data_IF_129947851502
#
_entry.id   IF_129947851502
#
_cell.length_a   1.000
_cell.length_b   1.000
_cell.length_c   1.000
_cell.angle_alpha   90.00
_cell.angle_beta   90.00
_cell.angle_gamma   90.00
#
_symmetry.space_group_name_H-M   'P 1'
#
loop_
_entity.id
_entity.type
_entity.pdbx_description
1 polymer ?
#
# COMPACT_ATOMS: atom_id res chain seq x y z
N UNK A 1 10.25 2.34 -32.00
CA UNK A 1 10.45 3.16 -30.78
C UNK A 1 9.20 2.87 -29.97
N UNK A 2 9.10 2.62 -28.98
CA UNK A 2 8.45 2.84 -28.03
C UNK A 2 8.37 3.97 -26.90
N UNK A 3 7.45 4.68 -26.66
CA UNK A 3 7.65 6.22 -25.79
C UNK A 3 6.37 5.99 -24.52
N UNK A 4 6.75 5.85 -22.95
CA UNK A 4 6.11 5.38 -22.23
C UNK A 4 5.98 6.55 -21.07
N UNK A 5 5.32 7.21 -21.04
CA UNK A 5 5.31 7.90 -19.60
C UNK A 5 4.31 7.43 -18.91
N UNK A 6 4.80 7.71 -17.39
CA UNK A 6 4.22 7.50 -16.59
C UNK A 6 3.82 8.65 -14.88
N UNK A 7 2.96 9.29 -14.87
CA UNK A 7 2.45 9.82 -13.72
C UNK A 7 1.89 9.54 -12.74
N UNK A 8 2.90 9.00 -11.80
CA UNK A 8 3.17 8.09 -10.18
C UNK A 8 2.68 9.28 -8.99
N UNK A 9 2.42 9.14 -8.34
CA UNK A 9 2.72 9.66 -7.26
C UNK A 9 4.10 10.34 -6.59
N UNK A 10 3.83 11.60 -5.73
CA UNK A 10 5.30 12.61 -4.95
C UNK A 10 6.05 10.83 -3.80
N UNK A 11 7.05 11.07 -3.66
CA UNK A 11 7.52 9.82 -3.53
C UNK A 11 7.22 9.44 -1.88
N UNK A 12 6.82 10.81 -1.25
CA UNK A 12 6.14 11.04 0.47
C UNK A 12 4.67 10.70 0.45
N UNK A 13 4.32 10.50 -1.18
CA UNK A 13 2.77 10.52 -0.76
C UNK A 13 2.50 9.30 0.18
N UNK A 14 0.97 9.72 0.80
CA UNK A 14 0.23 8.68 0.96
C UNK A 14 -0.84 8.36 0.76
N UNK A 15 -0.43 6.77 0.40
CA UNK A 15 -1.83 6.42 -0.33
C UNK A 15 -2.60 4.81 0.60
N UNK A 16 -4.04 5.73 0.16
CA UNK A 16 -5.05 5.03 0.75
C UNK A 16 -6.33 4.86 0.21
N UNK A 17 -7.55 3.65 0.41
CA UNK A 17 -8.70 3.83 -0.01
C UNK A 17 -9.46 5.54 0.32
N UNK A 18 -9.86 5.98 -0.88
CA UNK A 18 -10.91 7.54 -0.27
C UNK A 18 -12.21 7.36 0.48
N UNK A 19 -11.82 7.63 1.46
CA UNK A 19 -12.86 7.20 2.72
C UNK A 19 -14.79 7.44 1.75
N UNK A 20 -15.13 7.89 1.03
CA UNK A 20 -16.52 8.02 0.27
C UNK A 20 -16.76 6.58 -0.42
N UNK A 21 -15.36 5.86 -0.85
CA UNK A 21 -15.40 4.66 -1.59
C UNK A 21 -15.52 3.58 -1.00
N UNK A 22 -14.96 3.30 0.36
CA UNK A 22 -15.35 2.41 1.68
C UNK A 22 -16.93 2.52 1.88
N UNK A 23 -17.38 1.71 1.36
CA UNK A 23 -19.03 2.01 1.71
C UNK A 23 -19.29 0.56 2.79
N UNK A 24 -18.68 -0.25 3.04
CA UNK A 24 -19.22 -1.60 3.88
C UNK A 24 -17.97 -1.61 5.00
N UNK A 25 -18.10 -1.75 6.45
CA UNK A 25 -17.12 -2.59 6.84
C UNK A 25 -16.00 -3.61 6.24
N UNK A 26 -16.68 -4.26 5.68
CA UNK A 26 -15.68 -5.89 5.51
C UNK A 26 -14.52 -5.50 3.67
N UNK A 27 -14.66 -4.18 3.70
CA UNK A 27 -13.89 -3.42 2.78
C UNK A 27 -12.83 -2.19 3.36
N UNK A 28 -12.97 -2.24 4.80
CA UNK A 28 -11.74 -0.97 5.08
C UNK A 28 -10.41 -1.99 5.70
N UNK A 29 -10.66 -3.03 5.76
CA UNK A 29 -8.99 -3.88 5.65
C UNK A 29 -8.61 -4.68 3.90
N UNK A 30 -9.50 -3.85 3.05
CA UNK A 30 -9.29 -4.98 2.04
C UNK A 30 -7.47 -4.07 0.81
N UNK A 31 -7.58 -3.01 1.18
CA UNK A 31 -6.37 -2.34 0.82
C UNK A 31 -5.18 -1.32 2.22
N UNK A 32 -4.07 -1.81 1.96
CA UNK A 32 -3.44 -0.96 3.09
C UNK A 32 -3.60 0.62 2.96
N UNK A 33 -2.68 0.99 3.93
CA UNK A 33 -2.71 2.60 4.00
C UNK A 33 -0.66 2.43 4.04
N UNK A 34 0.16 3.27 3.26
CA UNK A 34 1.31 3.39 3.31
C UNK A 34 2.06 4.42 2.51
N UNK A 35 3.33 4.77 2.51
CA UNK A 35 3.90 5.49 1.37
C UNK A 35 4.18 4.80 0.15
N UNK A 36 4.31 5.93 -0.99
CA UNK A 36 4.64 5.41 -2.58
C UNK A 36 5.91 5.11 -2.34
N UNK A 37 7.06 5.61 -2.06
CA UNK A 37 8.48 5.51 -2.43
C UNK A 37 8.67 3.79 -1.69
N UNK A 38 7.77 3.73 -0.54
CA UNK A 38 8.48 2.55 0.48
C UNK A 38 7.48 1.17 -0.94
N UNK A 39 6.25 1.64 -1.02
CA UNK A 39 5.90 0.82 -2.08
C UNK A 39 6.14 0.35 -3.55
N UNK A 40 7.37 1.36 -3.92
CA UNK A 40 8.54 1.23 -5.22
C UNK A 40 9.45 0.37 -4.71
N UNK A 41 9.82 0.32 -3.83
CA UNK A 41 11.39 -0.23 -3.05
C UNK A 41 10.35 -1.91 -3.10
N UNK A 42 9.50 -2.20 -2.42
CA UNK A 42 8.85 -3.40 -2.43
C UNK A 42 8.54 -3.99 -3.65
N UNK A 43 7.78 -3.24 -4.84
CA UNK A 43 7.71 -3.36 -6.43
C UNK A 43 8.71 -3.85 -6.80
N UNK A 44 10.04 -2.97 -6.48
CA UNK A 44 11.32 -3.39 -7.67
C UNK A 44 11.41 -4.87 -7.02
N UNK A 45 11.80 -5.34 -6.47
CA UNK A 45 12.18 -6.66 -6.32
C UNK A 45 11.11 -7.44 -6.60
N UNK A 46 9.84 -7.26 -6.75
CA UNK A 46 8.65 -8.43 -7.02
C UNK A 46 7.90 -7.96 -7.77
N UNK A 47 8.61 -6.88 -9.16
CA UNK A 47 7.23 -6.68 -10.20
C UNK A 47 7.19 -7.68 -11.22
N UNK A 48 8.06 -8.86 -11.30
CA UNK A 48 7.60 -9.64 -12.19
C UNK A 48 6.60 -10.64 -11.42
N UNK A 49 6.31 -11.12 -10.40
CA UNK A 49 5.26 -11.84 -9.56
C UNK A 49 3.91 -11.23 -9.52
N UNK A 50 3.51 -11.99 -8.83
CA UNK A 50 1.95 -11.73 -8.47
C UNK A 50 1.92 -10.94 -7.60
N UNK A 51 0.25 -9.93 -8.21
CA UNK A 51 0.37 -8.28 -7.68
C UNK A 51 0.33 -8.26 -5.98
N UNK A 52 -0.82 -9.82 -5.78
CA UNK A 52 -1.71 -9.61 -4.47
C UNK A 52 -0.27 -10.09 -3.48
N UNK A 53 0.85 -10.52 -3.51
CA UNK A 53 1.88 -10.77 -2.37
C UNK A 53 2.34 -9.29 -2.13
N UNK A 54 1.98 -8.58 -2.96
CA UNK A 54 2.62 -7.04 -2.79
C UNK A 54 1.48 -6.29 -2.14
N UNK A 55 0.27 -6.51 -1.62
CA UNK A 55 0.07 -6.15 -0.74
C UNK A 55 -0.74 -6.85 0.13
N UNK A 56 -0.26 -7.98 0.60
CA UNK A 56 -0.26 -8.52 1.46
C UNK A 56 1.04 -8.65 2.39
N UNK A 57 2.41 -8.42 1.81
CA UNK A 57 3.24 -7.83 2.20
C UNK A 57 3.17 -6.69 2.89
N UNK A 58 2.47 -5.82 2.44
CA UNK A 58 2.09 -4.39 2.89
C UNK A 58 1.26 -4.12 3.92
N UNK A 59 -0.07 -4.86 4.40
CA UNK A 59 -0.73 -5.08 5.06
C UNK A 59 0.14 -5.71 6.50
N UNK A 60 1.02 -6.95 6.02
CA UNK A 60 1.91 -7.45 7.40
C UNK A 60 2.63 -6.47 7.88
N UNK A 61 3.55 -5.71 6.96
CA UNK A 61 3.95 -4.53 7.61
C UNK A 61 3.87 -3.47 8.48
N UNK A 62 2.25 -3.24 8.26
CA UNK A 62 1.31 -2.00 8.72
C UNK A 62 1.24 -2.88 10.21
N UNK A 63 1.09 -4.58 10.32
CA UNK A 63 -0.04 -5.12 11.35
C UNK A 63 1.50 -5.11 12.13
N UNK A 64 2.82 -4.91 11.68
CA UNK A 64 4.41 -5.07 12.33
C UNK A 64 4.45 -3.86 13.06
N UNK A 65 4.33 -2.55 12.81
CA UNK A 65 4.18 -1.21 13.43
C UNK A 65 3.67 -0.65 14.52
N UNK A 66 2.33 -1.80 14.64
CA UNK A 66 1.56 -1.82 15.91
C UNK A 66 2.29 -2.32 16.74
N UNK A 67 3.12 -1.99 17.36
CA UNK A 67 3.70 -2.49 18.95
C UNK A 67 2.63 -1.94 19.55
N UNK A 68 2.65 -2.41 20.95
CA UNK A 68 1.18 -2.39 22.11
C UNK A 68 1.14 -0.95 22.33
N UNK A 69 0.40 -0.52 22.32
CA UNK A 69 -0.07 1.19 23.05
C UNK A 69 -1.26 1.10 22.24
N UNK A 70 -2.88 1.25 22.97
CA UNK A 70 -2.92 1.77 24.29
C UNK A 70 -3.87 0.90 24.73
N UNK A 71 -3.42 -0.07 26.23
CA UNK A 71 -4.16 -0.18 27.24
C UNK A 71 -3.82 0.88 28.62
N UNK A 72 -3.69 1.84 28.61
CA UNK A 72 -4.20 3.03 29.87
C UNK A 72 -5.69 3.69 29.45
#
# INVERSE_FOLDING_TARGET
MFLVSFYSPGSDAVIYPAPELVKKEENKDLYPKFVFEDYMKLYSGLKFQAKETRFEARKAMENTNLGPSDSI
#
